data_IF_639911710220
#
_entry.id   IF_639911710220
#
_cell.length_a   1.000
_cell.length_b   1.000
_cell.length_c   1.000
_cell.angle_alpha   90.00
_cell.angle_beta   90.00
_cell.angle_gamma   90.00
#
_symmetry.space_group_name_H-M   'P 1'
#
loop_
_entity.id
_entity.type
_entity.pdbx_description
1 polymer ?
#
# COMPACT_ATOMS: atom_id res chain seq x y z
N UNK A 1 12.07 -19.68 -49.58
CA UNK A 1 11.17 -19.66 -48.05
C UNK A 1 11.03 -18.60 -47.60
N UNK A 2 10.08 -17.57 -47.07
CA UNK A 2 10.15 -16.35 -46.37
C UNK A 2 10.26 -16.63 -44.62
N UNK A 3 10.87 -15.64 -44.18
CA UNK A 3 10.92 -15.55 -42.61
C UNK A 3 9.83 -14.40 -42.59
N UNK A 4 9.42 -14.77 -41.22
CA UNK A 4 8.23 -14.03 -41.11
C UNK A 4 8.62 -13.02 -39.46
N UNK A 5 9.94 -13.18 -39.53
CA UNK A 5 10.65 -12.07 -38.78
C UNK A 5 11.63 -11.24 -38.95
N UNK A 6 12.18 -11.35 -40.01
CA UNK A 6 12.66 -10.47 -41.00
C UNK A 6 11.84 -9.93 -42.33
N UNK A 7 10.66 -10.44 -42.36
CA UNK A 7 10.01 -10.40 -43.49
C UNK A 7 10.91 -10.65 -45.63
N UNK A 8 11.90 -11.17 -45.24
CA UNK A 8 13.09 -11.32 -46.85
C UNK A 8 12.39 -12.89 -47.00
N UNK A 9 12.87 -13.09 -48.03
CA UNK A 9 12.98 -14.47 -48.92
C UNK A 9 14.61 -14.69 -48.54
N UNK A 10 14.50 -15.98 -47.87
CA UNK A 10 15.91 -16.39 -46.92
C UNK A 10 16.48 -17.78 -48.44
N UNK A 11 17.99 -18.36 -48.53
CA UNK A 11 18.19 -18.84 -49.24
C UNK A 11 18.73 -20.02 -48.79
N UNK A 12 19.15 -19.97 -47.69
CA UNK A 12 19.84 -21.02 -46.73
C UNK A 12 19.22 -20.59 -45.09
N UNK A 13 18.63 -21.37 -44.59
CA UNK A 13 17.84 -21.58 -43.39
C UNK A 13 18.85 -21.29 -42.25
N UNK A 14 19.42 -22.30 -41.98
CA UNK A 14 20.88 -22.84 -41.32
C UNK A 14 21.13 -20.91 -40.51
N UNK A 15 21.88 -20.50 -41.78
CA UNK A 15 22.97 -19.22 -41.49
C UNK A 15 21.94 -18.06 -40.92
N UNK A 16 20.63 -18.01 -41.86
CA UNK A 16 20.07 -16.89 -41.88
C UNK A 16 19.56 -16.92 -40.16
N UNK A 17 19.39 -17.60 -39.63
CA UNK A 17 18.81 -17.97 -38.09
C UNK A 17 19.97 -17.88 -37.26
N UNK A 18 21.11 -17.59 -37.73
CA UNK A 18 22.50 -17.38 -36.83
C UNK A 18 22.76 -16.12 -36.91
N UNK A 19 22.11 -15.29 -38.13
CA UNK A 19 22.41 -14.00 -38.30
C UNK A 19 22.38 -13.47 -37.08
N UNK A 20 23.32 -12.19 -37.00
CA UNK A 20 22.72 -10.80 -35.97
C UNK A 20 21.53 -10.33 -36.11
N UNK A 21 21.35 -10.45 -37.31
CA UNK A 21 20.22 -9.45 -37.79
C UNK A 21 18.93 -10.04 -38.10
N UNK A 22 18.65 -11.71 -37.66
CA UNK A 22 17.69 -12.36 -37.42
C UNK A 22 17.43 -12.41 -35.42
N UNK A 23 18.40 -12.19 -34.72
CA UNK A 23 18.49 -12.42 -33.48
C UNK A 23 17.89 -11.08 -33.44
N UNK A 24 18.20 -9.73 -33.22
CA UNK A 24 18.08 -8.45 -33.27
C UNK A 24 16.62 -7.98 -34.39
N UNK A 25 16.26 -8.60 -34.95
CA UNK A 25 14.76 -8.32 -35.37
C UNK A 25 13.67 -9.27 -34.56
N UNK A 26 14.35 -10.27 -34.17
CA UNK A 26 13.40 -11.05 -33.02
C UNK A 26 12.80 -10.23 -31.79
N UNK A 27 14.08 -9.19 -31.33
CA UNK A 27 13.94 -8.34 -30.17
C UNK A 27 13.21 -7.21 -30.38
N UNK A 28 13.65 -6.76 -31.75
CA UNK A 28 12.50 -6.02 -32.16
C UNK A 28 10.94 -6.24 -32.54
N UNK A 29 10.59 -7.64 -32.82
CA UNK A 29 9.60 -8.10 -33.20
C UNK A 29 9.12 -8.34 -31.54
N UNK A 30 9.80 -8.53 -30.60
CA UNK A 30 8.62 -8.74 -29.23
C UNK A 30 8.61 -7.20 -28.48
N UNK A 31 9.63 -6.13 -28.95
CA UNK A 31 8.79 -4.90 -28.67
C UNK A 31 7.94 -4.02 -29.31
N UNK A 32 7.52 -4.88 -30.37
CA UNK A 32 6.33 -4.34 -31.26
C UNK A 32 7.00 -3.37 -32.66
N UNK A 33 8.02 -3.32 -32.30
CA UNK A 33 9.01 -2.19 -33.44
C UNK A 33 9.04 -3.22 -34.84
N UNK A 34 9.45 -2.81 -36.27
CA UNK A 34 9.48 -3.08 -37.83
C UNK A 34 10.73 -3.61 -37.62
N UNK A 35 10.69 -4.72 -38.54
CA UNK A 35 12.66 -5.61 -38.62
C UNK A 35 13.13 -4.32 -39.14
N UNK A 36 14.50 -4.57 -39.31
CA UNK A 36 15.33 -3.68 -39.99
C UNK A 36 15.96 -4.80 -40.57
N UNK A 37 16.42 -3.56 -42.41
CA UNK A 37 17.34 -4.86 -43.64
C UNK A 37 18.49 -4.97 -43.13
N UNK A 38 19.12 -3.51 -42.53
CA UNK A 38 20.60 -3.54 -42.63
C UNK A 38 21.02 -3.41 -41.11
N UNK A 39 22.37 -3.62 -40.33
CA UNK A 39 22.60 -2.95 -39.13
C UNK A 39 23.56 -2.15 -39.23
N UNK A 40 23.04 -0.98 -39.34
CA UNK A 40 23.88 0.22 -39.54
C UNK A 40 24.66 0.81 -38.44
N UNK A 41 25.37 0.16 -37.97
CA UNK A 41 26.20 0.39 -36.73
C UNK A 41 27.13 1.91 -37.27
N UNK A 42 26.38 2.74 -36.81
CA UNK A 42 26.77 3.91 -36.12
C UNK A 42 27.73 3.65 -35.37
N UNK A 43 29.26 3.57 -36.06
CA UNK A 43 30.22 3.85 -35.04
C UNK A 43 30.01 4.72 -34.18
N UNK A 44 29.16 4.61 -32.77
CA UNK A 44 29.69 5.30 -31.97
C UNK A 44 31.16 5.78 -31.76
N UNK A 45 31.48 6.54 -31.99
CA UNK A 45 33.25 6.46 -31.78
C UNK A 45 32.92 6.26 -30.23
N UNK A 46 34.34 4.90 -30.63
CA UNK A 46 34.25 4.58 -28.94
C UNK A 46 35.54 5.74 -28.21
N UNK A 47 35.00 6.80 -27.97
CA UNK A 47 35.64 7.20 -26.36
C UNK A 47 36.13 6.28 -26.06
N UNK A 48 37.07 6.04 -26.14
CA UNK A 48 37.97 5.45 -24.80
C UNK A 48 38.20 6.45 -24.12
N UNK A 49 37.01 6.98 -23.29
CA UNK A 49 37.00 7.13 -22.39
C UNK A 49 37.53 5.72 -21.35
N UNK A 50 39.11 6.23 -21.02
CA UNK A 50 39.64 5.36 -20.01
C UNK A 50 38.75 5.57 -18.90
N UNK A 51 38.33 4.13 -19.05
CA UNK A 51 37.86 3.91 -17.71
C UNK A 51 38.65 4.64 -16.47
N UNK A 52 38.45 5.47 -15.91
CA UNK A 52 39.48 6.03 -15.14
C UNK A 52 39.64 4.74 -14.03
N UNK A 53 40.64 4.12 -13.95
CA UNK A 53 40.77 3.15 -12.94
C UNK A 53 40.33 4.05 -11.45
N UNK A 54 39.98 2.72 -10.99
CA UNK A 54 39.37 3.06 -10.01
C UNK A 54 40.14 3.18 -8.74
N UNK A 55 40.38 4.33 -8.58
CA UNK A 55 41.32 4.99 -7.54
C UNK A 55 40.94 4.61 -6.27
N UNK A 56 41.34 3.36 -5.78
CA UNK A 56 40.57 2.65 -4.70
C UNK A 56 41.54 3.41 -3.72
N UNK A 57 41.28 4.73 -3.58
CA UNK A 57 41.42 5.60 -2.56
C UNK A 57 40.74 5.53 -1.18
N UNK A 58 41.13 4.53 -0.76
CA UNK A 58 40.85 4.40 0.33
C UNK A 58 40.67 5.80 1.30
N UNK A 59 39.90 6.50 0.93
CA UNK A 59 39.83 7.33 2.03
C UNK A 59 38.72 7.23 3.10
N UNK A 60 38.95 6.32 4.10
CA UNK A 60 38.37 6.47 5.02
C UNK A 60 38.29 7.85 5.49
N UNK A 61 37.01 7.82 5.06
CA UNK A 61 35.82 9.24 6.45
C UNK A 61 36.13 10.35 6.89
N UNK A 62 35.98 11.28 5.78
CA UNK A 62 35.56 12.33 6.15
C UNK A 62 35.38 13.08 5.31
N UNK A 63 34.07 13.53 4.60
CA UNK A 63 34.26 14.86 3.51
C UNK A 63 33.79 15.77 4.44
N UNK A 64 34.72 16.62 4.23
CA UNK A 64 34.17 18.05 5.34
C UNK A 64 33.69 19.16 3.83
N UNK A 65 32.49 19.50 3.69
CA UNK A 65 31.54 20.11 3.47
C UNK A 65 31.83 21.63 3.34
N UNK A 66 32.13 22.36 2.89
CA UNK A 66 32.17 23.84 2.95
C UNK A 66 30.72 24.34 3.49
N UNK A 67 31.31 25.70 3.95
CA UNK A 67 30.29 26.61 5.04
C UNK A 67 28.46 27.08 4.20
N UNK A 68 29.02 26.84 3.06
CA UNK A 68 27.37 27.22 2.13
C UNK A 68 27.44 25.61 1.63
N UNK A 69 27.79 24.87 1.32
CA UNK A 69 27.29 23.80 0.19
C UNK A 69 26.07 22.75 0.90
N UNK A 70 25.09 23.01 0.17
CA UNK A 70 23.55 21.86 0.48
C UNK A 70 24.36 20.51 1.23
N UNK A 71 23.30 20.22 1.85
CA UNK A 71 23.47 18.97 2.33
C UNK A 71 23.08 17.77 1.24
N UNK A 72 22.15 18.09 0.27
CA UNK A 72 21.59 16.94 -0.67
C UNK A 72 22.52 17.34 -1.80
N UNK A 73 22.28 18.21 -2.46
CA UNK A 73 23.41 18.47 -3.94
C UNK A 73 23.80 18.64 -3.27
N UNK A 74 25.32 19.34 -4.54
CA UNK A 74 26.67 19.46 -4.93
C UNK A 74 26.85 21.30 -5.23
N UNK A 75 25.17 21.98 -4.84
CA UNK A 75 25.16 23.37 -5.29
C UNK A 75 26.27 23.76 -4.08
N UNK A 76 26.36 25.48 -4.32
CA UNK A 76 26.88 25.85 -2.69
C UNK A 76 25.56 27.47 -3.15
N UNK A 77 24.71 27.31 -1.64
CA UNK A 77 23.71 27.70 -1.32
C UNK A 77 24.23 29.40 -1.50
N UNK A 78 23.83 30.47 -2.50
CA UNK A 78 23.91 31.66 -2.63
C UNK A 78 22.70 32.36 -1.84
N UNK A 79 21.75 32.11 -1.35
CA UNK A 79 19.96 32.21 -1.01
C UNK A 79 20.43 32.11 0.51
N UNK A 80 19.34 32.11 1.45
CA UNK A 80 19.18 32.22 3.10
C UNK A 80 18.73 30.54 2.61
N UNK A 81 20.01 29.68 3.54
CA UNK A 81 20.23 28.03 3.52
C UNK A 81 19.38 27.20 3.77
N UNK A 82 17.89 27.93 4.68
CA UNK A 82 17.00 26.96 5.16
C UNK A 82 15.91 26.77 3.83
N UNK A 83 15.38 28.17 3.07
CA UNK A 83 15.00 28.57 1.72
C UNK A 83 15.08 26.95 1.26
N UNK A 84 16.63 27.27 0.90
CA UNK A 84 17.18 26.25 -0.45
C UNK A 84 16.86 24.63 0.15
N UNK A 85 17.18 23.90 1.45
CA UNK A 85 17.27 23.24 2.05
C UNK A 85 15.73 22.51 1.76
N UNK A 86 14.87 23.43 1.83
CA UNK A 86 12.95 23.67 1.60
C UNK A 86 12.59 23.11 0.28
N UNK A 87 13.51 23.66 -0.84
CA UNK A 87 13.19 22.57 -2.13
C UNK A 87 14.00 21.43 -2.17
N UNK A 88 14.53 21.05 -1.26
CA UNK A 88 14.73 19.00 -1.42
C UNK A 88 13.92 18.54 -0.19
N UNK A 89 12.84 19.10 0.08
CA UNK A 89 11.87 18.81 0.96
C UNK A 89 12.15 18.61 2.67
N UNK A 90 13.12 19.13 2.56
CA UNK A 90 13.96 19.48 4.31
C UNK A 90 12.93 20.39 5.01
N UNK A 91 12.00 19.95 6.14
CA UNK A 91 11.61 20.76 7.04
C UNK A 91 12.21 20.38 8.69
N UNK A 92 12.01 21.90 9.28
CA UNK A 92 13.04 21.54 10.99
C UNK A 92 11.42 21.37 11.55
N UNK A 93 11.97 19.97 12.06
CA UNK A 93 10.76 19.37 13.22
C UNK A 93 10.95 20.45 14.47
N UNK A 94 9.09 20.15 14.73
CA UNK A 94 9.04 21.38 15.80
C UNK A 94 9.81 22.65 16.32
N UNK A 95 9.73 23.79 14.98
CA UNK A 95 10.66 24.73 15.18
C UNK A 95 10.55 26.01 16.35
N UNK A 96 9.43 25.62 17.04
CA UNK A 96 9.03 26.32 18.24
C UNK A 96 9.52 25.79 19.26
N UNK A 97 10.38 24.68 19.41
CA UNK A 97 11.23 24.17 20.66
C UNK A 97 12.44 24.45 19.91
N UNK A 98 13.05 24.74 19.22
CA UNK A 98 14.30 24.33 18.77
C UNK A 98 15.26 25.66 19.03
N UNK A 99 16.05 25.46 20.04
CA UNK A 99 17.41 26.63 21.11
C UNK A 99 18.23 26.73 19.63
N UNK A 100 18.83 25.98 19.40
CA UNK A 100 19.87 26.33 18.34
C UNK A 100 19.88 25.62 16.59
N UNK A 101 19.01 26.75 15.90
CA UNK A 101 19.14 25.74 14.46
C UNK A 101 20.22 25.84 13.48
N UNK A 102 21.31 26.52 14.20
CA UNK A 102 22.77 26.75 13.91
C UNK A 102 23.15 25.45 13.81
N UNK A 103 23.31 25.37 15.29
CA UNK A 103 24.28 24.20 15.76
C UNK A 103 23.50 22.85 15.49
N UNK A 104 22.30 23.00 15.38
CA UNK A 104 21.48 21.65 14.51
C UNK A 104 22.00 21.24 12.91
N UNK A 105 21.85 22.13 12.54
CA UNK A 105 22.83 22.18 10.74
C UNK A 105 24.33 21.74 10.54
N UNK A 106 24.28 22.26 11.87
CA UNK A 106 26.04 21.98 12.25
C UNK A 106 26.25 20.61 11.68
N UNK A 107 25.41 20.00 12.89
CA UNK A 107 25.53 18.63 13.07
C UNK A 107 25.06 17.50 12.32
N UNK A 108 24.08 17.90 11.43
CA UNK A 108 23.63 17.31 10.09
C UNK A 108 25.01 17.69 9.07
N UNK A 109 25.54 18.74 8.59
CA UNK A 109 26.71 18.66 8.02
C UNK A 109 27.72 17.64 8.40
N UNK A 110 27.82 17.37 9.61
CA UNK A 110 28.92 16.72 10.00
C UNK A 110 28.50 15.40 9.88
N UNK A 111 27.31 14.71 10.19
CA UNK A 111 26.76 13.77 9.35
C UNK A 111 26.47 12.96 8.28
N UNK A 112 26.24 14.06 7.18
CA UNK A 112 26.30 13.92 6.00
C UNK A 112 28.45 13.84 5.24
N UNK A 113 29.05 14.59 5.88
CA UNK A 113 29.87 14.70 6.02
C UNK A 113 31.07 13.03 6.39
N UNK A 114 30.29 12.19 7.22
CA UNK A 114 30.70 11.17 7.54
C UNK A 114 30.25 9.99 6.36
N UNK A 115 29.29 10.37 5.58
CA UNK A 115 28.76 9.96 4.67
C UNK A 115 27.53 9.15 5.28
N UNK A 116 26.94 9.37 6.19
CA UNK A 116 25.45 8.98 6.70
C UNK A 116 24.42 9.23 6.43
N UNK A 117 23.68 8.65 5.91
CA UNK A 117 22.28 9.42 6.06
C UNK A 117 21.20 9.63 6.40
N UNK A 118 20.49 11.14 6.78
CA UNK A 118 20.07 11.97 8.11
C UNK A 118 18.92 11.12 8.65
N UNK A 119 18.25 10.60 7.85
CA UNK A 119 17.13 9.55 8.25
C UNK A 119 17.54 8.00 8.83
N UNK A 120 17.84 7.30 8.33
CA UNK A 120 18.01 6.21 8.17
C UNK A 120 19.19 5.51 8.85
N UNK A 121 20.59 6.41 9.26
CA UNK A 121 21.46 6.14 9.94
C UNK A 121 22.45 5.13 9.02
N UNK A 122 22.15 4.90 7.93
CA UNK A 122 22.87 3.99 6.65
C UNK A 122 24.77 5.03 6.59
N UNK A 123 25.39 4.17 6.78
CA UNK A 123 26.90 4.27 6.00
C UNK A 123 27.04 4.21 4.52
N UNK A 124 27.53 5.17 3.87
CA UNK A 124 28.27 5.02 2.77
C UNK A 124 29.52 5.05 2.22
N UNK A 125 30.30 4.67 1.34
CA UNK A 125 31.23 4.54 1.13
C UNK A 125 31.72 5.49 0.67
N UNK A 126 30.98 6.88 0.06
CA UNK A 126 31.22 7.96 -0.27
C UNK A 126 30.31 9.06 -0.23
N UNK A 127 30.30 10.12 -0.36
CA UNK A 127 29.35 11.51 -0.25
C UNK A 127 28.18 11.36 -1.30
N UNK A 128 28.53 11.04 -2.15
CA UNK A 128 28.01 11.16 -4.04
C UNK A 128 27.09 10.19 -3.59
N UNK A 129 27.48 8.46 -3.28
CA UNK A 129 26.19 7.60 -2.64
C UNK A 129 25.43 7.55 -1.75
N UNK A 130 25.87 8.35 -0.64
CA UNK A 130 25.39 9.05 0.38
C UNK A 130 24.02 9.95 -0.43
N UNK A 131 24.80 11.09 -0.96
CA UNK A 131 23.17 12.10 -1.80
C UNK A 131 22.45 11.52 -2.71
N UNK A 132 22.99 10.06 -3.46
CA UNK A 132 21.90 9.78 -4.53
C UNK A 132 21.18 8.61 -3.74
N UNK A 133 21.21 8.11 -2.03
CA UNK A 133 20.48 7.20 -1.79
C UNK A 133 19.38 8.04 -1.42
N UNK A 134 19.78 9.37 -0.68
CA UNK A 134 19.08 10.08 0.09
C UNK A 134 18.06 10.81 -1.30
N UNK A 135 18.35 11.30 -2.11
CA UNK A 135 17.57 11.56 -3.62
C UNK A 135 16.63 10.69 -3.78
N UNK A 136 16.81 9.36 -3.78
CA UNK A 136 16.22 8.16 -4.19
C UNK A 136 15.11 7.44 -3.80
N UNK A 137 15.25 8.00 -2.14
CA UNK A 137 14.42 7.14 -1.03
C UNK A 137 14.09 8.19 -0.64
N UNK A 138 13.91 9.63 -1.18
CA UNK A 138 13.81 10.76 -0.33
C UNK A 138 13.90 10.87 0.95
N UNK A 139 14.87 10.80 1.69
CA UNK A 139 15.43 10.58 2.67
C UNK A 139 16.03 12.32 3.26
N UNK A 140 15.74 12.92 2.91
CA UNK A 140 16.51 14.83 2.58
C UNK A 140 15.75 15.68 4.05
N UNK A 141 15.49 14.45 4.93
CA UNK A 141 15.02 14.76 6.01
C UNK A 141 15.69 14.32 7.84
N UNK A 142 16.03 15.23 8.58
CA UNK A 142 16.05 13.65 9.79
C UNK A 142 15.08 13.75 10.49
N UNK A 143 15.05 12.71 11.58
CA UNK A 143 14.12 12.31 12.76
C UNK A 143 14.56 12.72 13.79
N UNK A 144 13.89 13.32 14.44
CA UNK A 144 14.02 13.65 15.92
C UNK A 144 14.05 12.47 16.82
N UNK A 145 15.06 11.51 16.86
CA UNK A 145 15.67 10.58 17.80
C UNK A 145 16.39 11.62 19.08
N UNK A 146 16.76 10.93 19.70
CA UNK A 146 17.31 11.46 21.33
C UNK A 146 18.63 11.57 20.80
N UNK A 147 19.77 11.51 19.55
CA UNK A 147 20.59 12.52 19.06
C UNK A 147 20.37 13.66 18.87
N UNK A 148 19.39 13.89 18.91
CA UNK A 148 18.81 15.64 19.09
C UNK A 148 18.37 16.43 19.75
N UNK A 149 17.87 16.00 21.02
CA UNK A 149 17.58 16.47 22.02
C UNK A 149 18.30 17.36 22.82
N UNK A 150 19.27 17.68 22.96
CA UNK A 150 20.45 18.87 23.00
C UNK A 150 19.95 19.83 22.90
N UNK A 151 19.23 19.81 21.21
CA UNK A 151 19.32 21.31 20.34
C UNK A 151 17.66 21.52 20.71
N UNK A 152 17.17 20.81 21.19
CA UNK A 152 15.66 21.15 21.43
C UNK A 152 15.37 22.09 22.89
N UNK A 153 14.59 22.22 23.30
CA UNK A 153 13.85 22.67 24.46
C UNK A 153 12.20 22.34 24.61
N UNK A 154 12.22 21.12 24.98
CA UNK A 154 10.55 20.62 25.15
C UNK A 154 9.99 20.99 26.66
N UNK A 155 9.06 21.99 26.64
CA UNK A 155 8.42 22.29 28.20
C UNK A 155 7.90 20.88 28.92
N UNK A 156 8.37 20.82 30.13
CA UNK A 156 7.63 19.69 30.73
C UNK A 156 6.23 19.27 30.62
N UNK A 157 5.28 18.92 29.65
CA UNK A 157 3.97 18.55 29.51
C UNK A 157 3.91 17.29 30.90
N UNK A 158 2.57 17.87 31.29
CA UNK A 158 2.06 16.67 32.64
C UNK A 158 1.84 15.54 31.43
N UNK A 159 2.34 14.17 32.07
CA UNK A 159 1.96 12.86 31.04
C UNK A 159 0.87 12.40 31.70
N UNK A 160 -0.24 11.55 30.85
CA UNK A 160 -1.16 11.28 31.17
C UNK A 160 -0.83 9.55 31.39
N UNK A 161 -2.31 9.50 32.20
CA UNK A 161 -1.49 7.92 32.42
C UNK A 161 -2.53 7.30 32.13
N UNK A 162 -2.84 5.85 31.97
CA UNK A 162 -3.64 4.80 31.73
C UNK A 162 -4.49 4.15 32.85
N UNK A 163 -5.34 3.79 32.53
CA UNK A 163 -6.13 3.11 33.95
C UNK A 163 -5.35 1.55 34.13
N UNK A 164 -5.27 0.80 35.19
CA UNK A 164 -5.09 -0.57 34.85
C UNK A 164 -5.37 -1.21 34.04
N UNK A 165 -7.19 -1.22 33.37
CA UNK A 165 -7.72 -2.19 32.70
C UNK A 165 -7.16 -1.47 30.94
N UNK A 166 -6.53 -0.55 30.93
CA UNK A 166 -6.44 -0.72 29.75
C UNK A 166 -7.68 0.48 29.29
N UNK A 167 -8.46 0.47 29.64
CA UNK A 167 -10.48 0.96 29.12
C UNK A 167 -9.83 2.42 29.20
N UNK A 168 -9.13 3.64 29.97
CA UNK A 168 -9.53 4.71 29.79
C UNK A 168 -8.26 5.33 30.05
N UNK A 169 -8.06 6.44 29.60
CA UNK A 169 -6.69 7.38 29.39
C UNK A 169 -6.83 8.92 30.07
N UNK A 170 -6.14 9.30 31.28
CA UNK A 170 -6.42 10.43 31.89
C UNK A 170 -5.35 11.25 31.36
N UNK A 171 -5.87 12.59 30.90
CA UNK A 171 -5.08 13.42 30.56
C UNK A 171 -4.77 14.79 31.56
N UNK A 172 -3.55 15.57 31.45
CA UNK A 172 -3.37 16.55 32.30
C UNK A 172 -4.26 17.10 32.21
N UNK A 173 -5.20 17.72 31.13
CA UNK A 173 -6.10 18.74 31.11
C UNK A 173 -7.56 18.42 32.45
N UNK A 174 -7.54 17.21 32.81
CA UNK A 174 -8.81 16.14 33.80
C UNK A 174 -9.55 15.54 32.58
N UNK A 175 -9.27 16.15 31.48
CA UNK A 175 -10.30 14.77 30.33
C UNK A 175 -9.80 13.62 30.72
N UNK A 176 -10.84 12.28 30.11
CA UNK A 176 -10.93 10.95 29.77
C UNK A 176 -11.06 10.63 29.19
N UNK A 177 -10.29 10.09 28.30
CA UNK A 177 -10.60 9.70 26.50
C UNK A 177 -10.38 7.89 26.75
N UNK A 178 -11.59 7.51 25.79
CA UNK A 178 -12.33 6.06 26.37
C UNK A 178 -11.11 5.27 25.14
N UNK A 179 -11.41 4.66 25.45
CA UNK A 179 -10.37 3.27 24.40
C UNK A 179 -10.99 3.12 22.94
N UNK A 180 -10.73 2.63 21.66
CA UNK A 180 -11.10 2.17 20.92
C UNK A 180 -11.76 0.85 20.72
N UNK A 181 -11.30 -0.24 21.60
CA UNK A 181 -12.32 -1.50 21.64
C UNK A 181 -13.18 -1.23 22.43
N UNK A 182 -13.91 -0.03 22.95
CA UNK A 182 -15.01 0.16 23.62
C UNK A 182 -15.70 0.95 23.11
N UNK A 183 -15.59 1.61 21.54
CA UNK A 183 -16.27 2.26 20.30
C UNK A 183 -17.86 1.69 20.34
N UNK A 184 -18.55 0.69 20.63
CA UNK A 184 -19.89 0.31 20.65
C UNK A 184 -20.16 0.27 21.55
N UNK A 185 -19.74 0.38 23.03
CA UNK A 185 -20.31 0.58 23.95
C UNK A 185 -20.70 2.37 24.09
N UNK A 186 -19.49 3.48 24.02
CA UNK A 186 -19.67 4.96 24.47
C UNK A 186 -20.58 5.15 23.16
N UNK A 187 -21.22 4.50 21.78
CA UNK A 187 -21.99 4.92 20.98
C UNK A 187 -23.58 4.09 21.58
N UNK A 188 -24.05 3.71 22.49
CA UNK A 188 -24.88 2.84 23.04
C UNK A 188 -25.29 4.00 23.70
N UNK A 189 -26.91 4.59 23.21
CA UNK A 189 -28.07 5.01 24.09
C UNK A 189 -28.62 4.39 24.61
N UNK A 190 -28.12 3.96 25.89
CA UNK A 190 -29.24 3.07 27.27
C UNK A 190 -30.49 4.00 27.16
N UNK A 191 -31.52 3.35 27.72
CA UNK A 191 -32.95 3.50 28.27
C UNK A 191 -32.49 4.41 29.57
N UNK A 192 -32.79 4.90 30.27
CA UNK A 192 -33.10 5.01 31.79
C UNK A 192 -33.40 3.76 32.65
N UNK A 193 -32.67 3.72 33.89
CA UNK A 193 -33.26 2.77 34.83
C UNK A 193 -34.51 2.35 35.17
N UNK A 194 -35.32 3.80 35.40
CA UNK A 194 -36.73 3.73 35.28
C UNK A 194 -37.74 3.23 34.25
N UNK A 195 -37.31 2.94 32.86
CA UNK A 195 -38.07 2.40 32.17
C UNK A 195 -38.28 1.48 32.30
N UNK A 196 -36.91 0.00 32.39
CA UNK A 196 -36.97 -1.16 32.56
C UNK A 196 -37.60 -1.36 34.30
N UNK A 197 -37.07 -0.98 34.83
CA UNK A 197 -38.26 -0.74 36.12
C UNK A 197 -39.61 -0.95 36.20
N UNK A 198 -40.40 0.20 35.70
CA UNK A 198 -41.74 0.14 34.57
C UNK A 198 -42.71 -0.52 33.79
N UNK A 199 -41.23 -2.01 33.33
CA UNK A 199 -41.67 -2.37 32.16
C UNK A 199 -42.46 -3.91 32.61
N UNK A 200 -42.19 -4.07 33.98
CA UNK A 200 -43.38 -5.20 34.21
C UNK A 200 -44.87 -4.87 35.47
N UNK A 201 -45.88 -4.70 34.23
CA UNK A 201 -46.93 -5.64 34.79
C UNK A 201 -48.25 -5.67 33.98
N UNK A 202 -47.90 -6.35 32.80
CA UNK A 202 -49.00 -7.14 32.14
C UNK A 202 -48.57 -8.76 32.10
N UNK A 203 -48.98 -9.20 32.53
CA UNK A 203 -48.89 -10.74 32.73
C UNK A 203 -50.32 -11.25 31.48
N UNK A 204 -49.97 -10.88 30.05
CA UNK A 204 -50.54 -11.69 29.16
C UNK A 204 -49.84 -12.92 29.62
N UNK A 205 -50.31 -14.23 30.07
CA UNK A 205 -50.03 -15.38 30.25
C UNK A 205 -50.47 -15.50 28.71
N UNK A 206 -49.04 -16.08 28.18
CA UNK A 206 -48.74 -16.28 26.84
C UNK A 206 -49.21 -18.39 26.71
N UNK A 207 -50.78 -18.66 26.85
CA UNK A 207 -51.07 -19.44 27.23
C UNK A 207 -50.59 -20.29 25.55
N UNK A 208 -49.46 -21.08 25.60
CA UNK A 208 -49.23 -21.91 24.61
C UNK A 208 -50.10 -23.07 24.37
N UNK A 209 -51.12 -23.03 23.63
CA UNK A 209 -51.86 -24.07 22.97
C UNK A 209 -50.54 -24.96 22.30
N UNK A 210 -50.62 -26.35 23.12
CA UNK A 210 -50.14 -27.84 22.64
C UNK A 210 -51.35 -28.19 21.74
N UNK A 211 -50.86 -28.20 20.42
CA UNK A 211 -51.77 -28.91 19.87
C UNK A 211 -51.50 -30.73 20.44
N UNK A 212 -52.83 -30.91 20.18
CA UNK A 212 -52.51 -32.06 20.39
C UNK A 212 -51.95 -33.42 19.59
N UNK A 213 -51.13 -34.12 20.43
CA UNK A 213 -49.72 -35.54 20.02
C UNK A 213 -50.52 -36.20 18.52
N UNK A 214 -50.74 -35.60 17.50
CA UNK A 214 -51.27 -36.84 16.18
C UNK A 214 -50.64 -37.90 16.33
N UNK A 215 -51.16 -39.29 16.29
CA UNK A 215 -51.00 -40.50 16.67
C UNK A 215 -50.04 -41.24 15.24
N UNK A 216 -49.30 -41.31 14.88
CA UNK A 216 -48.39 -42.49 13.83
C UNK A 216 -49.23 -42.45 13.06
N UNK A 217 -50.24 -43.28 13.11
CA UNK A 217 -51.09 -43.63 11.91
C UNK A 217 -52.45 -42.35 11.56
N UNK A 218 -52.90 -41.34 12.00
CA UNK A 218 -53.51 -40.45 11.52
C UNK A 218 -52.23 -39.60 10.75
N UNK A 219 -50.71 -39.51 11.13
CA UNK A 219 -49.89 -38.50 9.99
C UNK A 219 -49.82 -39.45 8.81
N UNK A 220 -49.84 -41.26 9.11
CA UNK A 220 -49.44 -41.26 7.82
C UNK A 220 -50.78 -41.48 6.97
N UNK A 221 -52.22 -41.42 7.44
CA UNK A 221 -53.49 -40.93 6.53
C UNK A 221 -53.58 -39.15 5.83
N UNK A 222 -53.26 -38.87 6.44
CA UNK A 222 -52.89 -36.85 6.52
C UNK A 222 -51.84 -37.13 5.06
N UNK A 223 -50.68 -37.99 5.31
CA UNK A 223 -50.20 -37.80 3.88
C UNK A 223 -50.57 -39.02 2.64
N UNK A 224 -51.02 -39.79 3.26
CA UNK A 224 -52.01 -40.18 2.19
C UNK A 224 -52.98 -39.79 1.25
N UNK A 225 -53.62 -39.18 2.15
CA UNK A 225 -54.68 -38.44 1.19
C UNK A 225 -54.00 -37.00 0.68
N UNK A 226 -53.21 -36.59 0.89
CA UNK A 226 -52.00 -34.96 0.64
C UNK A 226 -51.15 -35.98 -0.41
N UNK A 227 -50.74 -36.82 -0.44
CA UNK A 227 -50.09 -37.80 -1.69
C UNK A 227 -51.26 -37.99 -3.19
N UNK A 228 -52.91 -38.52 -2.44
CA UNK A 228 -53.12 -38.95 -3.22
C UNK A 228 -54.09 -37.40 -3.87
N UNK A 229 -54.38 -36.61 -3.11
CA UNK A 229 -54.58 -35.20 -3.64
C UNK A 229 -53.82 -34.29 -4.68
N UNK A 230 -52.57 -34.72 -4.53
CA UNK A 230 -51.38 -34.22 -5.61
C UNK A 230 -51.57 -34.42 -6.29
N UNK A 231 -51.56 -36.50 -6.76
CA UNK A 231 -51.85 -37.21 -7.51
C UNK A 231 -52.87 -37.17 -8.55
N UNK A 232 -54.12 -36.39 -8.20
CA UNK A 232 -54.86 -36.20 -8.55
C UNK A 232 -55.03 -34.91 -9.34
N UNK A 233 -54.61 -34.04 -8.88
CA UNK A 233 -54.03 -32.57 -9.38
C UNK A 233 -53.14 -32.74 -10.99
N UNK A 234 -52.09 -33.52 -10.32
CA UNK A 234 -51.43 -34.11 -11.65
C UNK A 234 -51.60 -34.37 -12.86
N UNK A 235 -52.77 -35.10 -12.51
CA UNK A 235 -53.44 -35.81 -13.54
C UNK A 235 -54.42 -34.91 -14.61
N UNK A 236 -55.27 -33.81 -13.60
CA UNK A 236 -55.54 -32.59 -14.09
C UNK A 236 -55.08 -32.25 -15.24
N UNK A 237 -53.52 -32.01 -14.49
CA UNK A 237 -53.16 -30.56 -15.37
C UNK A 237 -52.33 -31.15 -16.12
N UNK A 238 -51.93 -32.38 -16.58
CA UNK A 238 -51.79 -33.23 -17.91
C UNK A 238 -52.53 -33.39 -18.85
N UNK A 239 -54.13 -33.35 -18.36
CA UNK A 239 -55.11 -33.47 -19.23
C UNK A 239 -54.95 -31.88 -19.93
N UNK A 240 -54.79 -31.03 -19.43
CA UNK A 240 -54.45 -29.38 -19.42
C UNK A 240 -53.55 -29.19 -20.41
N UNK A 241 -52.88 -30.21 -20.96
CA UNK A 241 -51.39 -29.97 -21.45
C UNK A 241 -51.69 -30.22 -23.09
N UNK A 242 -52.86 -30.06 -23.51
CA UNK A 242 -53.46 -30.44 -25.16
C UNK A 242 -53.39 -29.30 -25.65
N UNK A 243 -52.58 -28.71 -26.03
CA UNK A 243 -52.71 -27.15 -27.14
C UNK A 243 -53.36 -27.25 -28.30
N UNK A 244 -54.86 -27.08 -28.51
CA UNK A 244 -55.14 -27.39 -29.92
C UNK A 244 -54.71 -26.77 -31.14
N UNK A 245 -53.72 -25.30 -31.49
CA UNK A 245 -53.20 -24.85 -31.80
C UNK A 245 -51.70 -24.90 -31.39
N UNK A 246 -51.06 -25.83 -31.25
CA UNK A 246 -49.44 -26.09 -31.13
C UNK A 246 -49.12 -25.79 -32.38
N UNK A 247 -48.04 -24.92 -32.30
CA UNK A 247 -47.07 -24.46 -33.80
C UNK A 247 -46.06 -24.65 -33.20
N UNK A 248 -45.20 -26.32 -33.65
CA UNK A 248 -43.30 -26.38 -33.10
C UNK A 248 -43.05 -25.35 -33.84
N UNK A 249 -42.42 -24.25 -33.34
CA UNK A 249 -40.91 -23.32 -33.79
C UNK A 249 -40.10 -24.08 -34.26
N UNK A 250 -39.83 -25.17 -34.93
CA UNK A 250 -38.50 -25.52 -35.81
C UNK A 250 -38.24 -25.06 -36.53
N UNK A 251 -37.79 -24.15 -36.73
CA UNK A 251 -37.17 -23.31 -37.97
C UNK A 251 -35.78 -22.37 -37.39
N UNK A 252 -34.62 -23.22 -37.04
CA UNK A 252 -33.36 -23.24 -37.53
C UNK A 252 -32.16 -24.03 -37.96
#
# INVERSE_FOLDING_TARGET
MRCTTCNKEIENKTEHYKSAIHEENSKRRLAGIQPMDKLEVKECETVTAKKPEPRRMEETGLYKLKDKECLYCDEIVTCEYIDHLETHGFKLLLPQYIVNVDGLIKHLKEKVGYCMCTCCNKRFSCIGKARAHMSAMHHMNYINTEEYDSFYNYPEKGIGYVSEDGSELYLPSGKIAGNKKYTKYYAQTLRDIEYYQNMNKKYTQVVHKEAPAQTEEEKIKIRQFTERSERNRLKIGMSNNSQKHFRDDWMQ
#
